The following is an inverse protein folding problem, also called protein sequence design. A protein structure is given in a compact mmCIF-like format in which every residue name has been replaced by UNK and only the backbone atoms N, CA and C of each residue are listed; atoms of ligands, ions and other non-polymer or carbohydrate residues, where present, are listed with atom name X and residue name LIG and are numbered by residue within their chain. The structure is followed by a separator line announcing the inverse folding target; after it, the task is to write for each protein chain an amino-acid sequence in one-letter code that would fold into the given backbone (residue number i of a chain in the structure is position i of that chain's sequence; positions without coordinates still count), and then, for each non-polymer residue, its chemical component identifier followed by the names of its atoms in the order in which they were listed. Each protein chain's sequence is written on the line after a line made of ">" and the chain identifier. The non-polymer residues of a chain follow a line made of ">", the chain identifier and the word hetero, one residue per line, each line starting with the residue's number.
data_IF_068753625954
#
_entry.id   IF_068753625954
#
_cell.length_a   1.000
_cell.length_b   1.000
_cell.length_c   1.000
_cell.angle_alpha   90.00
_cell.angle_beta   90.00
_cell.angle_gamma   90.00
#
_symmetry.space_group_name_H-M   'P 1'
#
loop_
_entity.id
_entity.type
_entity.pdbx_description
1 polymer ?
#
# COMPACT_ATOMS: atom_id res chain seq x y z
N UNK A 1 46.53 -23.60 -10.57
CA UNK A 1 45.89 -23.35 -9.49
C UNK A 1 44.42 -23.12 -10.52
N UNK A 2 42.92 -23.41 -10.10
CA UNK A 2 41.93 -23.14 -10.39
C UNK A 2 41.81 -21.08 -10.16
N UNK A 3 41.34 -21.06 -11.35
CA UNK A 3 41.21 -19.08 -10.68
C UNK A 3 40.21 -19.14 -10.53
N UNK A 4 38.97 -18.41 -9.83
CA UNK A 4 37.86 -17.76 -9.36
C UNK A 4 37.76 -16.22 -9.78
N UNK A 5 36.52 -16.36 -10.24
CA UNK A 5 35.91 -15.19 -10.62
C UNK A 5 34.27 -14.66 -9.61
N UNK A 6 34.68 -12.91 -9.47
CA UNK A 6 33.34 -12.73 -8.84
C UNK A 6 32.57 -12.76 -9.75
N UNK A 7 30.87 -13.60 -9.37
CA UNK A 7 29.92 -13.94 -10.50
C UNK A 7 28.92 -12.16 -10.22
N UNK A 8 29.34 -10.95 -10.04
CA UNK A 8 28.84 -9.99 -10.10
C UNK A 8 29.12 -9.05 -11.16
N UNK A 9 30.85 -8.59 -10.64
CA UNK A 9 31.57 -7.72 -12.08
C UNK A 9 32.74 -8.42 -12.62
N UNK A 10 32.71 -9.83 -12.44
CA UNK A 10 33.97 -11.18 -13.33
C UNK A 10 35.27 -10.47 -12.99
N UNK A 11 35.35 -9.43 -11.53
CA UNK A 11 37.00 -9.00 -11.31
C UNK A 11 37.53 -11.24 -10.75
N UNK A 12 38.73 -11.18 -10.73
CA UNK A 12 39.44 -12.33 -9.91
C UNK A 12 39.60 -12.03 -9.02
N UNK A 13 38.90 -13.33 -7.89
CA UNK A 13 38.87 -13.51 -6.79
C UNK A 13 39.47 -14.77 -6.14
N UNK A 14 40.20 -14.64 -5.01
CA UNK A 14 40.82 -15.55 -3.93
C UNK A 14 39.34 -16.91 -3.37
N UNK A 15 39.88 -18.02 -3.70
CA UNK A 15 38.86 -19.26 -3.43
C UNK A 15 37.69 -18.88 -2.26
N UNK A 16 38.78 -18.44 -1.71
CA UNK A 16 38.23 -18.08 0.06
C UNK A 16 37.42 -16.87 0.06
N UNK A 17 37.57 -16.21 -0.46
CA UNK A 17 37.01 -14.46 -0.50
C UNK A 17 35.30 -14.71 -0.43
N UNK A 18 34.25 -14.89 0.93
CA UNK A 18 33.36 -14.33 0.99
C UNK A 18 32.75 -13.05 -0.26
N UNK A 19 33.38 -12.30 -0.36
CA UNK A 19 33.08 -10.70 -0.91
C UNK A 19 33.86 -10.48 -2.02
N UNK A 20 33.50 -9.98 -2.70
CA UNK A 20 34.45 -9.72 -4.04
C UNK A 20 34.90 -8.11 -3.60
N UNK A 21 36.17 -7.84 -3.46
CA UNK A 21 37.71 -6.78 -3.42
C UNK A 21 36.94 -5.97 -3.94
N UNK A 22 36.37 -6.24 -5.14
CA UNK A 22 36.21 -4.88 -6.51
C UNK A 22 34.59 -4.50 -6.58
N UNK A 23 33.71 -4.94 -6.37
CA UNK A 23 32.59 -4.71 -6.01
C UNK A 23 31.41 -4.71 -4.97
N UNK A 24 32.21 -5.14 -3.85
CA UNK A 24 31.31 -5.50 -2.67
C UNK A 24 30.24 -6.46 -2.87
N UNK A 25 30.34 -7.09 -3.71
CA UNK A 25 29.38 -8.44 -3.60
C UNK A 25 29.66 -9.52 -3.11
N UNK A 26 28.15 -10.19 -2.82
CA UNK A 26 28.14 -11.57 -2.17
C UNK A 26 28.50 -12.58 -3.09
N UNK A 27 30.21 -13.06 -3.28
CA UNK A 27 30.19 -14.41 -4.05
C UNK A 27 29.36 -15.83 -3.88
N UNK A 28 29.38 -15.81 -2.50
CA UNK A 28 28.35 -17.38 -2.50
C UNK A 28 26.92 -16.80 -3.15
N UNK A 29 26.09 -15.85 -2.66
CA UNK A 29 24.74 -15.40 -3.37
C UNK A 29 24.84 -15.46 -4.39
N UNK A 30 25.95 -14.96 -5.29
CA UNK A 30 26.14 -15.00 -6.71
C UNK A 30 26.01 -16.52 -7.07
N UNK A 31 26.58 -17.81 -6.55
CA UNK A 31 27.00 -18.83 -6.99
C UNK A 31 25.81 -19.64 -6.73
N UNK A 32 25.15 -19.52 -5.64
CA UNK A 32 23.29 -19.96 -5.37
C UNK A 32 22.08 -19.43 -6.77
N UNK A 33 22.54 -18.50 -7.03
CA UNK A 33 21.43 -17.93 -8.10
C UNK A 33 21.05 -19.24 -9.24
N UNK A 34 19.71 -19.16 -9.30
CA UNK A 34 19.36 -20.28 -10.42
C UNK A 34 20.20 -20.08 -11.65
N UNK A 35 20.17 -21.47 -11.98
CA UNK A 35 21.15 -21.77 -13.70
C UNK A 35 20.64 -20.65 -14.86
N UNK A 36 19.31 -20.70 -15.36
CA UNK A 36 19.34 -19.55 -16.23
C UNK A 36 19.25 -18.05 -15.77
N UNK A 37 19.28 -17.69 -14.16
CA UNK A 37 19.92 -16.18 -13.68
C UNK A 37 21.29 -16.48 -14.03
N UNK A 38 21.98 -17.41 -13.61
CA UNK A 38 23.16 -17.19 -14.08
C UNK A 38 23.85 -17.13 -15.70
N UNK A 39 23.15 -17.32 -16.72
CA UNK A 39 23.38 -17.35 -17.76
C UNK A 39 22.97 -16.02 -18.13
N UNK A 40 21.89 -15.40 -18.02
CA UNK A 40 21.52 -14.39 -18.23
C UNK A 40 22.35 -13.11 -17.83
N UNK A 41 22.86 -13.19 -16.69
CA UNK A 41 24.00 -12.38 -16.00
C UNK A 41 25.53 -12.12 -16.83
N UNK A 42 25.70 -13.93 -17.70
CA UNK A 42 26.96 -14.05 -18.01
C UNK A 42 26.59 -13.35 -19.23
N UNK A 43 25.83 -12.74 -20.12
CA UNK A 43 25.91 -11.88 -21.28
C UNK A 43 26.57 -10.59 -21.27
N UNK A 44 26.60 -10.02 -19.78
CA UNK A 44 27.33 -8.92 -18.97
C UNK A 44 28.72 -8.92 -19.15
N UNK A 45 29.10 -10.46 -19.27
CA UNK A 45 30.86 -10.57 -19.23
C UNK A 45 31.67 -10.37 -20.31
N UNK A 46 32.74 -9.97 -19.97
CA UNK A 46 34.13 -8.67 -20.65
C UNK A 46 34.18 -9.72 -21.93
N UNK A 47 34.40 -10.91 -21.72
CA UNK A 47 34.83 -11.52 -22.84
C UNK A 47 33.91 -12.27 -23.88
N UNK A 48 34.06 -11.97 -24.85
CA UNK A 48 33.16 -12.37 -26.35
C UNK A 48 32.86 -14.02 -26.03
N UNK A 49 33.74 -15.04 -25.61
CA UNK A 49 33.27 -16.41 -25.93
C UNK A 49 32.43 -16.80 -24.39
N UNK A 50 32.64 -16.34 -23.60
CA UNK A 50 31.78 -16.48 -22.43
C UNK A 50 30.28 -16.14 -22.60
N UNK A 51 29.88 -14.35 -23.20
CA UNK A 51 28.74 -14.40 -24.04
C UNK A 51 28.32 -15.15 -24.67
N UNK A 52 29.19 -15.74 -25.76
CA UNK A 52 28.65 -16.63 -26.85
C UNK A 52 27.86 -18.24 -26.31
N UNK A 53 28.84 -18.38 -25.10
CA UNK A 53 28.31 -20.08 -24.83
C UNK A 53 27.09 -19.58 -24.07
N UNK A 54 26.70 -18.40 -23.59
CA UNK A 54 25.35 -17.91 -22.37
C UNK A 54 24.52 -17.67 -23.22
N UNK A 55 24.61 -17.18 -24.49
CA UNK A 55 23.38 -16.72 -26.00
C UNK A 55 22.88 -18.55 -26.48
N UNK A 56 23.97 -19.11 -26.62
CA UNK A 56 23.54 -20.29 -27.34
C UNK A 56 22.50 -21.73 -25.74
N UNK A 57 23.63 -21.26 -24.39
CA UNK A 57 22.78 -21.98 -23.31
C UNK A 57 20.95 -21.20 -23.43
N UNK A 58 20.99 -20.26 -23.68
CA UNK A 58 19.71 -19.06 -22.79
C UNK A 58 18.80 -19.83 -23.88
N UNK A 59 18.99 -19.82 -25.55
CA UNK A 59 18.25 -20.20 -26.70
C UNK A 59 17.75 -21.15 -26.63
N UNK A 60 18.37 -22.28 -25.83
CA UNK A 60 18.12 -23.69 -25.62
C UNK A 60 16.70 -23.68 -24.72
N UNK A 61 17.67 -22.84 -23.66
CA UNK A 61 16.43 -22.69 -22.33
C UNK A 61 15.39 -22.19 -22.41
N UNK A 62 15.31 -21.42 -23.15
CA UNK A 62 14.08 -20.50 -23.17
C UNK A 62 13.86 -19.58 -22.23
N UNK A 63 14.48 -19.16 -21.22
CA UNK A 63 13.83 -18.60 -19.42
C UNK A 63 13.18 -17.55 -20.01
N UNK A 64 12.28 -16.97 -19.05
CA UNK A 64 11.26 -15.78 -19.47
C UNK A 64 12.35 -14.27 -19.40
N UNK A 65 12.60 -13.51 -20.08
CA UNK A 65 13.73 -12.08 -20.35
C UNK A 65 14.59 -12.63 -21.21
N UNK A 66 14.63 -13.65 -21.96
CA UNK A 66 16.39 -14.03 -22.87
C UNK A 66 15.79 -13.07 -23.64
N UNK A 67 14.76 -12.88 -24.73
CA UNK A 67 14.86 -11.45 -25.95
C UNK A 67 15.38 -10.61 -25.52
N UNK A 68 15.22 -9.26 -24.34
CA UNK A 68 15.44 -8.69 -24.28
C UNK A 68 16.56 -8.47 -23.49
N UNK A 69 17.47 -9.77 -22.95
CA UNK A 69 18.68 -9.84 -22.19
C UNK A 69 19.51 -9.69 -23.89
N UNK A 70 19.18 -10.68 -25.21
CA UNK A 70 20.04 -10.43 -26.04
C UNK A 70 20.21 -9.28 -26.71
N UNK A 71 18.76 -8.66 -27.11
CA UNK A 71 18.75 -6.99 -27.43
C UNK A 71 19.79 -6.23 -26.71
N UNK A 72 20.13 -6.05 -25.52
CA UNK A 72 20.66 -5.59 -24.49
C UNK A 72 22.15 -5.80 -24.94
N UNK A 73 22.56 -7.05 -24.68
CA UNK A 73 23.94 -7.19 -25.25
C UNK A 73 24.33 -7.19 -26.26
N UNK A 74 23.48 -7.09 -27.48
CA UNK A 74 23.73 -6.63 -28.68
C UNK A 74 24.33 -5.32 -28.91
N UNK A 75 23.48 -4.57 -28.30
CA UNK A 75 23.67 -2.82 -27.65
C UNK A 75 24.67 -2.64 -27.36
N UNK A 76 25.00 -3.58 -26.34
CA UNK A 76 26.54 -3.15 -25.53
C UNK A 76 27.99 -3.31 -26.24
N UNK A 77 27.66 -4.05 -27.23
CA UNK A 77 28.52 -4.46 -27.94
C UNK A 77 28.26 -4.48 -29.54
N UNK A 78 28.11 -3.38 -29.78
CA UNK A 78 27.80 -3.25 -31.30
C UNK A 78 28.77 -3.13 -32.41
N UNK A 79 29.88 -3.49 -31.92
CA UNK A 79 30.91 -3.69 -32.60
C UNK A 79 31.83 -5.32 -32.84
N UNK A 80 30.27 -6.30 -32.30
CA UNK A 80 30.72 -7.57 -32.65
C UNK A 80 29.77 -8.30 -33.40
N UNK A 81 30.10 -8.08 -34.52
CA UNK A 81 28.74 -8.51 -35.84
C UNK A 81 28.51 -10.32 -35.57
N UNK A 82 29.69 -10.98 -35.24
CA UNK A 82 29.59 -12.44 -34.98
C UNK A 82 28.76 -12.67 -34.20
N UNK A 83 29.23 -11.87 -32.61
CA UNK A 83 27.99 -11.95 -31.69
C UNK A 83 26.35 -11.78 -31.78
N UNK A 84 26.37 -10.68 -32.50
CA UNK A 84 25.38 -10.08 -33.00
C UNK A 84 24.28 -10.88 -34.02
N UNK A 85 24.62 -12.02 -34.90
CA UNK A 85 24.28 -12.97 -35.79
C UNK A 85 23.86 -13.69 -35.35
N UNK A 86 24.64 -14.44 -33.88
CA UNK A 86 24.50 -15.39 -33.00
C UNK A 86 23.40 -14.59 -32.06
N UNK A 87 23.03 -14.01 -31.65
CA UNK A 87 21.94 -13.32 -31.10
C UNK A 87 20.80 -13.66 -31.95
N UNK A 88 20.33 -13.41 -32.91
CA UNK A 88 19.66 -13.38 -34.11
C UNK A 88 19.20 -14.62 -33.97
N UNK A 89 20.01 -15.92 -34.27
CA UNK A 89 19.93 -17.28 -34.37
C UNK A 89 19.59 -17.49 -32.97
N UNK A 90 19.90 -16.73 -31.90
CA UNK A 90 19.31 -17.21 -30.64
C UNK A 90 18.16 -16.87 -30.28
N UNK A 91 17.53 -15.87 -30.47
CA UNK A 91 16.22 -15.14 -30.67
C UNK A 91 15.22 -15.68 -31.82
N UNK A 92 15.71 -16.59 -32.82
CA UNK A 92 14.57 -17.43 -33.91
C UNK A 92 14.16 -18.59 -32.85
N UNK A 93 14.96 -19.18 -32.33
CA UNK A 93 14.05 -20.08 -31.11
C UNK A 93 13.56 -19.37 -29.77
N UNK A 94 13.79 -18.24 -29.56
CA UNK A 94 12.36 -18.60 -28.76
C UNK A 94 10.88 -18.01 -28.83
N UNK A 95 10.07 -17.98 -28.22
CA UNK A 95 8.35 -17.96 -28.41
C UNK A 95 8.68 -16.65 -29.02
N UNK A 96 7.68 -16.35 -30.29
CA UNK A 96 7.25 -14.81 -30.73
C UNK A 96 5.97 -14.44 -29.85
N UNK A 97 6.52 -14.05 -28.58
CA UNK A 97 5.72 -13.22 -27.90
C UNK A 97 6.16 -11.39 -27.89
N UNK A 98 5.34 -10.45 -27.67
CA UNK A 98 5.32 -9.15 -27.50
C UNK A 98 6.76 -8.61 -27.17
N UNK A 99 7.45 -9.78 -25.81
CA UNK A 99 8.76 -9.22 -25.44
C UNK A 99 9.61 -9.24 -26.23
N UNK A 100 9.73 -10.45 -27.32
CA UNK A 100 10.46 -11.47 -28.14
C UNK A 100 10.45 -9.81 -29.63
N UNK A 101 8.91 -9.35 -29.60
CA UNK A 101 9.10 -8.64 -30.63
C UNK A 101 9.79 -7.54 -30.50
N UNK A 102 9.33 -6.50 -29.49
CA UNK A 102 10.02 -5.62 -28.73
C UNK A 102 12.02 -5.63 -28.68
N UNK A 103 12.20 -6.72 -28.28
CA UNK A 103 13.89 -7.11 -28.32
C UNK A 103 14.37 -6.88 -29.64
N UNK A 104 13.38 -7.48 -31.07
CA UNK A 104 13.82 -7.21 -32.47
C UNK A 104 14.08 -6.49 -32.77
N UNK A 105 12.56 -5.37 -32.59
CA UNK A 105 12.45 -4.06 -32.79
C UNK A 105 13.73 -3.40 -32.12
N UNK A 106 14.34 -3.30 -31.27
CA UNK A 106 15.03 -2.43 -31.02
C UNK A 106 16.43 -2.69 -31.75
N UNK A 107 16.82 -4.01 -32.52
CA UNK A 107 17.98 -4.65 -33.20
C UNK A 107 17.69 -3.93 -34.65
N UNK A 108 16.72 -3.49 -35.37
CA UNK A 108 16.46 -3.09 -36.93
C UNK A 108 17.73 -1.72 -37.20
N UNK A 109 18.00 -1.01 -35.82
CA UNK A 109 18.78 -0.08 -35.78
C UNK A 109 20.39 0.27 -35.44
N UNK A 110 20.71 -1.64 -35.32
CA UNK A 110 21.76 -2.00 -34.96
C UNK A 110 23.17 -1.05 -35.60
N UNK A 111 23.97 -1.23 -35.37
CA UNK A 111 25.11 -0.19 -35.96
C UNK A 111 25.70 -0.88 -37.19
N UNK A 112 25.97 -2.45 -36.92
CA UNK A 112 26.14 -3.53 -37.47
C UNK A 112 24.90 -3.89 -38.63
N UNK A 113 24.94 -3.39 -39.81
CA UNK A 113 24.19 -3.70 -41.02
C UNK A 113 23.59 -5.33 -40.81
N UNK A 114 24.54 -5.95 -40.70
CA UNK A 114 24.07 -7.43 -40.47
C UNK A 114 23.40 -8.06 -39.60
N UNK A 115 22.93 -7.07 -38.52
CA UNK A 115 22.67 -7.18 -37.39
C UNK A 115 20.93 -6.82 -37.78
N UNK A 116 20.87 -5.58 -37.76
CA UNK A 116 19.86 -5.12 -38.24
C UNK A 116 19.09 -5.79 -39.71
N UNK A 117 19.59 -6.17 -40.29
CA UNK A 117 18.53 -6.35 -41.49
C UNK A 117 18.21 -8.09 -41.58
N UNK A 118 18.74 -8.57 -40.76
CA UNK A 118 18.30 -9.50 -40.30
C UNK A 118 17.39 -9.74 -38.53
N UNK A 119 17.36 -8.68 -38.14
CA UNK A 119 16.25 -8.43 -36.81
C UNK A 119 14.82 -7.85 -38.18
N UNK A 120 15.48 -6.79 -38.71
CA UNK A 120 14.25 -6.98 -40.07
C UNK A 120 13.29 -7.75 -40.43
N UNK A 121 14.60 -8.93 -41.49
CA UNK A 121 13.84 -10.26 -41.54
C UNK A 121 13.01 -11.05 -40.54
N UNK A 122 13.68 -10.87 -39.76
CA UNK A 122 12.71 -11.62 -38.29
C UNK A 122 11.21 -10.78 -38.09
N UNK A 123 10.99 -9.54 -37.66
CA UNK A 123 9.83 -9.06 -38.19
C UNK A 123 9.00 -9.57 -38.89
N UNK A 124 9.71 -9.05 -40.21
CA UNK A 124 8.61 -9.44 -41.69
C UNK A 124 8.54 -10.82 -41.78
N UNK A 125 9.07 -11.83 -40.77
CA UNK A 125 8.65 -13.59 -40.75
C UNK A 125 7.41 -13.51 -39.47
N UNK A 126 7.08 -12.36 -39.55
CA UNK A 126 6.29 -12.97 -38.02
C UNK A 126 4.79 -12.52 -38.70
N UNK A 127 3.69 -13.54 -38.54
CA UNK A 127 1.73 -13.44 -39.19
C UNK A 127 1.61 -11.85 -39.10
N UNK A 128 1.40 -11.18 -39.91
CA UNK A 128 0.97 -10.09 -39.68
C UNK A 128 -0.41 -9.60 -38.76
N UNK A 129 -0.09 -9.03 -37.74
CA UNK A 129 -0.63 -9.04 -36.71
C UNK A 129 0.26 -8.59 -35.20
N UNK A 130 1.19 -9.09 -35.49
CA UNK A 130 2.06 -9.31 -33.74
C UNK A 130 3.40 -8.44 -34.02
N UNK A 131 3.35 -7.52 -35.18
CA UNK A 131 4.80 -6.34 -34.75
C UNK A 131 4.07 -4.93 -35.31
N UNK A 132 3.84 -3.93 -34.67
CA UNK A 132 3.69 -2.70 -35.06
C UNK A 132 1.78 -2.11 -35.91
N UNK A 133 0.96 -3.26 -35.96
CA UNK A 133 -0.01 -2.81 -36.11
C UNK A 133 -1.09 -2.16 -34.64
N UNK A 134 -1.44 -1.02 -35.18
CA UNK A 134 -1.99 0.03 -34.26
C UNK A 134 -3.50 -1.05 -33.70
N UNK A 135 -3.19 -1.04 -32.42
CA UNK A 135 -4.05 -2.20 -31.31
C UNK A 135 -5.29 -1.32 -31.19
N UNK A 136 -6.07 -2.00 -32.62
CA UNK A 136 -7.43 -1.87 -32.57
C UNK A 136 -8.47 -2.02 -31.64
N UNK A 137 -9.26 -0.84 -31.38
CA UNK A 137 -10.18 -0.99 -30.15
C UNK A 137 -10.85 -2.20 -29.62
N UNK A 138 -10.67 -3.34 -30.93
CA UNK A 138 -11.84 -4.14 -30.43
C UNK A 138 -11.00 -5.44 -29.60
N UNK A 139 -9.50 -5.30 -30.42
CA UNK A 139 -8.31 -6.25 -29.56
C UNK A 139 -8.51 -5.87 -28.39
N UNK A 140 -7.73 -4.46 -28.78
CA UNK A 140 -7.71 -4.02 -26.88
C UNK A 140 -9.05 -4.47 -25.89
N UNK A 141 -9.87 -4.04 -26.31
CA UNK A 141 -11.16 -4.69 -25.61
C UNK A 141 -11.21 -6.18 -25.31
N UNK A 142 -10.86 -7.05 -25.93
CA UNK A 142 -10.96 -8.34 -26.03
C UNK A 142 -9.87 -8.54 -24.64
N UNK A 143 -8.19 -7.89 -24.79
CA UNK A 143 -7.25 -7.93 -23.83
C UNK A 143 -7.93 -7.83 -22.43
N UNK A 144 -8.87 -6.66 -22.81
CA UNK A 144 -8.94 -5.89 -21.34
C UNK A 144 -10.06 -7.23 -20.44
N UNK A 145 -10.98 -7.77 -21.74
CA UNK A 145 -12.07 -7.91 -20.54
C UNK A 145 -11.88 -10.07 -20.51
N UNK A 146 -10.76 -10.19 -21.01
CA UNK A 146 -10.20 -11.48 -20.59
C UNK A 146 -9.47 -11.42 -19.05
N UNK A 147 -9.93 -11.73 -18.15
CA UNK A 147 -9.33 -11.78 -16.63
C UNK A 147 -8.42 -12.59 -16.83
N UNK A 148 -8.34 -13.82 -17.56
CA UNK A 148 -7.75 -14.75 -17.38
C UNK A 148 -6.32 -14.40 -18.26
N UNK A 149 -6.19 -13.72 -18.87
CA UNK A 149 -5.23 -13.16 -19.31
C UNK A 149 -4.41 -11.87 -19.86
N UNK A 150 -4.95 -11.66 -17.96
CA UNK A 150 -4.54 -9.85 -17.50
C UNK A 150 -3.10 -10.22 -17.32
N UNK A 151 -2.02 -10.88 -17.67
CA UNK A 151 -1.21 -11.36 -17.17
C UNK A 151 0.00 -10.80 -18.33
N UNK A 152 -0.99 -11.52 -19.46
CA UNK A 152 -0.53 -11.38 -20.69
C UNK A 152 -0.67 -10.27 -21.52
N UNK A 153 -1.17 -9.67 -20.85
CA UNK A 153 -2.10 -7.97 -21.64
C UNK A 153 -1.58 -6.55 -21.10
N UNK A 154 -0.89 -7.38 -19.79
CA UNK A 154 -0.06 -6.14 -19.07
C UNK A 154 1.12 -6.12 -19.90
N UNK A 155 1.83 -7.64 -20.58
CA UNK A 155 3.21 -7.28 -21.25
C UNK A 155 2.93 -7.05 -22.32
N UNK A 156 1.50 -7.38 -23.09
CA UNK A 156 1.54 -6.32 -24.56
C UNK A 156 1.36 -4.97 -24.40
N UNK A 157 0.48 -4.72 -23.43
CA UNK A 157 0.28 -3.08 -23.92
C UNK A 157 1.47 -2.53 -23.13
N UNK A 158 2.67 -2.90 -22.34
CA UNK A 158 3.73 -2.07 -21.49
C UNK A 158 4.59 -2.52 -23.10
N UNK A 159 4.28 -3.08 -23.61
CA UNK A 159 5.86 -3.28 -25.32
C UNK A 159 5.01 -2.43 -26.27
N UNK A 160 4.03 -1.99 -25.91
CA UNK A 160 3.33 -0.87 -26.63
C UNK A 160 3.47 1.04 -26.47
N UNK A 161 4.03 0.30 -25.08
CA UNK A 161 4.61 2.02 -24.78
C UNK A 161 3.40 2.98 -24.95
N UNK A 162 3.75 4.28 -25.65
CA UNK A 162 3.24 5.19 -25.67
C UNK A 162 1.51 5.12 -26.97
N UNK A 163 1.96 4.27 -27.19
CA UNK A 163 0.64 3.69 -28.84
C UNK A 163 -0.41 2.93 -27.77
N UNK A 164 0.13 2.62 -26.92
CA UNK A 164 -1.27 2.06 -26.06
C UNK A 164 -2.04 2.92 -25.15
N UNK A 165 -1.67 4.03 -25.12
CA UNK A 165 -2.44 5.39 -24.54
C UNK A 165 -4.34 5.67 -24.99
N UNK A 166 -3.90 5.84 -26.23
CA UNK A 166 -4.90 6.27 -27.22
C UNK A 166 -6.20 5.68 -26.68
N UNK A 167 -6.09 4.43 -27.30
CA UNK A 167 -6.65 2.91 -27.18
C UNK A 167 -7.20 2.67 -25.74
N UNK A 168 -6.27 2.69 -24.92
CA UNK A 168 -6.88 2.66 -23.47
C UNK A 168 -7.66 3.86 -23.14
N UNK A 169 -7.62 5.12 -23.12
CA UNK A 169 -8.59 6.07 -23.09
C UNK A 169 -9.79 6.21 -23.72
N UNK A 170 -9.56 5.41 -25.59
CA UNK A 170 -11.14 5.67 -25.65
C UNK A 170 -11.82 4.21 -25.18
N UNK A 171 -10.83 3.23 -24.95
CA UNK A 171 -11.80 1.95 -23.57
C UNK A 171 -12.42 2.63 -22.51
N UNK A 172 -12.03 3.93 -21.93
CA UNK A 172 -12.42 4.36 -20.66
C UNK A 172 -13.50 5.33 -20.83
N UNK A 173 -13.23 6.16 -22.35
CA UNK A 173 -14.36 7.47 -22.11
C UNK A 173 -15.93 6.08 -22.74
N UNK A 174 -15.79 4.77 -22.88
CA UNK A 174 -16.96 4.61 -22.98
C UNK A 174 -18.10 4.39 -21.89
N UNK A 175 -17.48 4.83 -20.94
CA UNK A 175 -17.95 4.94 -18.93
C UNK A 175 -18.33 3.91 -18.49
N UNK A 176 -19.28 4.00 -17.33
CA UNK A 176 -19.74 3.07 -16.21
C UNK A 176 -19.89 2.25 -16.63
N UNK A 177 -19.57 0.08 -16.61
CA UNK A 177 -19.74 -0.64 -16.93
C UNK A 177 -20.15 -1.34 -15.06
N UNK A 178 -20.97 -2.44 -15.63
CA UNK A 178 -21.44 -3.12 -14.38
C UNK A 178 -20.21 -4.28 -13.36
N UNK A 179 -19.41 -4.73 -14.69
CA UNK A 179 -17.86 -4.97 -13.73
C UNK A 179 -17.05 -4.12 -14.25
N UNK A 180 -16.23 -3.30 -12.91
CA UNK A 180 -15.17 -2.62 -13.12
C UNK A 180 -14.06 -2.99 -13.15
N UNK A 181 -13.71 -4.56 -13.59
CA UNK A 181 -12.46 -5.33 -13.51
C UNK A 181 -11.92 -4.51 -15.02
N UNK A 182 -12.56 -4.53 -15.71
CA UNK A 182 -11.62 -4.17 -16.91
C UNK A 182 -11.54 -2.61 -17.48
N UNK A 183 -12.04 -2.30 -16.44
CA UNK A 183 -11.61 -0.28 -16.62
C UNK A 183 -10.94 -0.04 -15.47
N UNK A 184 -11.10 -0.93 -13.96
CA UNK A 184 -9.59 -0.74 -13.24
C UNK A 184 -8.31 -1.32 -13.97
N UNK A 185 -8.07 -2.50 -14.68
CA UNK A 185 -6.78 -2.68 -15.13
C UNK A 185 -6.46 -1.72 -16.00
N UNK A 186 -7.16 -1.39 -16.84
CA UNK A 186 -7.03 -0.17 -17.94
C UNK A 186 -6.98 0.94 -17.24
N UNK A 187 -7.13 1.48 -16.35
CA UNK A 187 -6.29 2.81 -14.95
C UNK A 187 -5.42 2.03 -15.13
N UNK A 188 -5.08 0.95 -13.74
CA UNK A 188 -3.81 0.29 -13.78
C UNK A 188 -2.97 0.55 -14.96
N UNK A 189 -2.98 0.18 -16.43
CA UNK A 189 -2.09 -0.06 -17.43
C UNK A 189 -1.95 1.52 -17.69
N UNK A 190 -2.88 2.61 -17.92
CA UNK A 190 -2.30 3.73 -18.19
C UNK A 190 -1.27 4.70 -17.38
N UNK A 191 -1.68 3.98 -16.08
CA UNK A 191 -0.59 4.95 -15.09
C UNK A 191 0.68 4.15 -14.81
N UNK A 192 0.50 2.49 -15.85
CA UNK A 192 1.96 2.26 -15.84
C UNK A 192 2.82 2.52 -17.29
N UNK A 193 1.96 3.69 -18.02
CA UNK A 193 2.96 3.93 -19.38
C UNK A 193 4.03 5.18 -19.40
N UNK A 194 4.16 5.63 -17.62
CA UNK A 194 5.19 6.53 -17.72
C UNK A 194 5.13 7.94 -18.04
N UNK A 195 4.30 8.27 -19.17
CA UNK A 195 4.06 9.36 -19.97
C UNK A 195 3.41 10.51 -18.76
N UNK A 196 3.42 11.78 -18.98
CA UNK A 196 3.03 13.33 -18.61
C UNK A 196 1.38 13.32 -19.37
N UNK A 197 1.30 12.78 -20.24
CA UNK A 197 -0.26 12.82 -20.82
C UNK A 197 -1.47 11.35 -20.46
N UNK A 198 -0.52 10.82 -19.35
CA UNK A 198 -1.09 9.77 -18.95
C UNK A 198 -1.99 10.30 -17.38
N UNK A 199 -1.56 11.80 -16.66
CA UNK A 199 -2.36 12.22 -16.01
C UNK A 199 -3.45 13.23 -16.58
N UNK A 200 -3.35 13.52 -17.40
CA UNK A 200 -4.89 13.72 -18.59
C UNK A 200 -5.93 12.88 -18.95
N UNK A 201 -5.36 11.72 -19.07
CA UNK A 201 -6.34 10.33 -18.94
C UNK A 201 -6.90 9.91 -17.92
N UNK A 202 -5.84 9.91 -17.03
CA UNK A 202 -6.41 9.78 -15.42
C UNK A 202 -7.47 10.73 -14.70
N UNK A 203 -7.67 11.90 -15.23
CA UNK A 203 -8.56 13.22 -15.09
C UNK A 203 -9.59 12.93 -15.78
N UNK A 204 -9.19 12.86 -16.72
CA UNK A 204 -10.96 12.39 -17.57
C UNK A 204 -11.89 11.70 -17.27
N UNK A 205 -11.14 10.58 -16.46
CA UNK A 205 -11.97 9.46 -15.55
C UNK A 205 -12.11 9.94 -14.59
N UNK A 206 -11.62 10.53 -13.62
CA UNK A 206 -12.36 10.96 -12.42
C UNK A 206 -12.90 11.68 -12.22
N UNK A 207 -12.80 12.78 -13.38
CA UNK A 207 -14.19 14.28 -13.88
C UNK A 207 -15.23 13.55 -14.41
N UNK A 208 -15.29 12.16 -15.32
CA UNK A 208 -16.19 11.62 -16.14
C UNK A 208 -17.71 10.95 -15.04
N UNK A 209 -18.60 11.11 -15.16
CA UNK A 209 -19.65 10.41 -14.67
C UNK A 209 -19.57 10.12 -13.07
N UNK A 210 -20.18 11.87 -12.47
CA UNK A 210 -20.41 11.75 -10.61
C UNK A 210 -21.21 10.87 -10.75
N UNK A 211 -20.68 9.65 -9.31
CA UNK A 211 -21.08 8.85 -8.79
C UNK A 211 -22.58 8.66 -8.60
N UNK A 212 -23.06 10.01 -7.73
CA UNK A 212 -24.20 10.60 -7.60
C UNK A 212 -25.48 10.50 -8.61
N UNK A 213 -24.84 10.86 -9.86
CA UNK A 213 -25.66 10.64 -11.12
C UNK A 213 -25.72 9.22 -11.45
N UNK A 214 -25.17 8.19 -11.06
CA UNK A 214 -25.10 6.74 -11.49
C UNK A 214 -26.32 6.12 -10.62
N UNK A 215 -26.84 4.94 -11.46
CA UNK A 215 -27.65 4.28 -10.73
C UNK A 215 -26.61 3.06 -9.86
N UNK A 216 -27.74 2.32 -8.92
CA UNK A 216 -26.62 2.23 -7.92
C UNK A 216 -25.21 0.90 -8.12
N UNK A 217 -25.57 -0.26 -8.93
CA UNK A 217 -24.67 -0.75 -9.49
C UNK A 217 -23.78 -0.48 -10.26
N UNK A 218 -24.02 0.49 -11.35
CA UNK A 218 -23.19 1.39 -12.13
C UNK A 218 -21.82 2.43 -11.02
N UNK A 219 -22.77 2.79 -9.63
CA UNK A 219 -22.04 3.73 -8.92
C UNK A 219 -21.45 2.86 -8.34
N UNK A 220 -21.22 1.34 -7.64
CA UNK A 220 -20.57 0.83 -7.00
C UNK A 220 -19.09 0.75 -7.66
N UNK A 221 -19.43 0.26 -8.94
CA UNK A 221 -18.65 -0.30 -10.27
C UNK A 221 -17.49 1.20 -10.50
N UNK A 222 -18.58 2.02 -11.13
CA UNK A 222 -16.96 3.61 -11.19
C UNK A 222 -16.58 4.25 -9.76
N UNK A 223 -17.28 3.57 -8.88
CA UNK A 223 -16.22 4.26 -7.19
C UNK A 223 -15.06 3.22 -7.07
N UNK A 224 -14.88 1.99 -7.37
CA UNK A 224 -13.67 1.33 -7.49
C UNK A 224 -13.01 1.77 -8.80
N UNK A 225 -12.96 2.34 -9.57
CA UNK A 225 -12.60 2.60 -11.04
C UNK A 225 -11.74 3.91 -10.26
N UNK A 226 -12.61 4.85 -10.05
CA UNK A 226 -12.24 6.32 -9.61
C UNK A 226 -11.02 6.07 -8.58
N UNK A 227 -11.42 4.99 -7.45
CA UNK A 227 -10.62 5.08 -6.33
C UNK A 227 -9.45 4.41 -6.94
N UNK A 228 -9.13 3.88 -7.91
CA UNK A 228 -7.82 3.17 -8.69
C UNK A 228 -7.23 4.41 -9.25
N UNK A 229 -8.30 5.53 -9.92
CA UNK A 229 -8.04 6.39 -10.61
C UNK A 229 -6.71 7.18 -9.74
N UNK A 230 -7.42 7.95 -8.36
CA UNK A 230 -7.14 8.53 -7.65
C UNK A 230 -5.69 7.88 -6.69
N UNK A 231 -5.43 6.24 -6.23
CA UNK A 231 -4.34 5.71 -6.10
C UNK A 231 -3.08 6.10 -7.18
N UNK A 232 -3.03 6.08 -8.43
CA UNK A 232 -2.73 6.10 -9.65
C UNK A 232 -1.93 7.92 -9.56
N UNK A 233 -2.76 8.64 -9.25
CA UNK A 233 -2.51 9.93 -10.32
C UNK A 233 -2.22 10.65 -8.96
N UNK A 234 -2.07 10.06 -7.57
CA UNK A 234 -2.23 10.71 -6.42
C UNK A 234 -0.29 10.42 -6.36
N UNK A 235 0.21 9.29 -6.58
CA UNK A 235 1.34 8.95 -6.46
C UNK A 235 2.11 9.60 -7.46
N UNK A 236 2.07 10.51 -8.48
CA UNK A 236 2.61 11.23 -9.58
C UNK A 236 2.72 12.37 -9.37
N UNK A 237 3.54 13.34 -9.43
CA UNK A 237 3.88 14.60 -9.29
C UNK A 237 3.54 15.44 -10.49
N UNK A 238 2.43 16.90 -9.99
CA UNK A 238 1.80 17.22 -10.75
C UNK A 238 0.89 18.29 -10.64
N UNK A 239 0.70 19.85 -10.75
CA UNK A 239 0.52 20.67 -10.41
C UNK A 239 -1.08 20.61 -9.81
N UNK A 240 -1.73 19.97 -10.24
CA UNK A 240 -3.28 19.62 -9.96
C UNK A 240 -3.21 19.05 -9.00
N UNK A 241 -1.98 17.66 -8.70
CA UNK A 241 -2.78 17.03 -7.41
C UNK A 241 -3.26 17.27 -6.68
N UNK A 242 -3.00 18.01 -5.86
CA UNK A 242 -3.88 18.21 -4.55
C UNK A 242 -5.41 18.66 -4.55
N UNK A 243 -6.00 19.67 -5.63
CA UNK A 243 -7.23 20.03 -6.47
C UNK A 243 -7.90 18.73 -6.70
N UNK A 244 -7.31 17.89 -7.57
CA UNK A 244 -7.89 16.72 -7.88
C UNK A 244 -7.99 15.55 -6.42
N UNK A 245 -7.00 15.25 -5.44
CA UNK A 245 -7.55 14.90 -4.18
C UNK A 245 -8.78 15.80 -3.27
N UNK A 246 -8.65 16.55 -3.67
CA UNK A 246 -9.66 17.69 -2.79
C UNK A 246 -11.06 17.47 -3.35
N UNK A 247 -11.15 17.05 -5.06
CA UNK A 247 -12.24 17.21 -5.31
C UNK A 247 -12.99 15.77 -5.37
N UNK A 248 -11.71 14.22 -5.42
CA UNK A 248 -12.19 13.10 -5.07
C UNK A 248 -12.75 12.67 -3.61
N UNK A 249 -12.27 13.41 -2.89
CA UNK A 249 -12.41 13.59 -0.90
C UNK A 249 -14.14 14.10 -1.26
N UNK A 250 -14.25 15.35 -2.06
CA UNK A 250 -15.43 15.95 -1.46
C UNK A 250 -16.85 15.91 -1.93
N UNK A 251 -16.22 15.44 -3.44
CA UNK A 251 -17.56 15.16 -4.43
C UNK A 251 -17.82 13.98 -3.95
N UNK A 252 -16.87 13.12 -4.23
CA UNK A 252 -16.73 11.54 -4.72
C UNK A 252 -16.70 10.66 -3.44
N UNK A 253 -16.55 11.28 -2.38
CA UNK A 253 -15.98 10.26 -0.94
C UNK A 253 -15.26 8.98 -1.05
N UNK A 254 -14.09 9.38 -2.10
CA UNK A 254 -12.89 7.80 -2.57
C UNK A 254 -12.10 7.54 -0.90
N UNK A 255 -12.14 6.33 -0.49
CA UNK A 255 -10.97 5.84 0.35
C UNK A 255 -8.99 6.40 -0.16
N UNK A 256 -9.48 5.83 -1.08
CA UNK A 256 -7.67 6.71 -1.87
C UNK A 256 -7.82 8.05 -1.64
N UNK A 257 -8.44 8.76 -1.76
CA UNK A 257 -8.35 10.18 -1.93
C UNK A 257 -7.69 10.95 -0.39
N UNK A 258 -9.25 9.78 0.76
CA UNK A 258 -8.95 10.36 2.12
C UNK A 258 -7.36 9.91 2.27
N UNK A 259 -6.57 8.50 2.26
CA UNK A 259 -5.38 8.57 2.16
C UNK A 259 -4.07 8.98 1.49
N UNK A 260 -4.48 10.00 0.25
CA UNK A 260 -3.79 10.75 -0.82
C UNK A 260 -3.86 11.85 0.37
N UNK A 261 -4.62 12.53 0.75
CA UNK A 261 -4.61 13.66 1.62
C UNK A 261 -3.97 13.75 2.97
N UNK A 262 -3.78 12.54 3.57
CA UNK A 262 -2.60 12.36 4.71
C UNK A 262 -1.12 12.55 4.04
N UNK A 263 -1.05 11.82 3.05
CA UNK A 263 0.33 11.27 2.63
C UNK A 263 0.96 12.27 1.60
N UNK A 264 -0.11 13.36 1.18
CA UNK A 264 0.65 14.90 -0.04
C UNK A 264 0.49 16.30 1.39
N UNK A 265 -0.01 15.88 2.83
CA UNK A 265 0.28 17.07 3.63
C UNK A 265 -1.01 17.70 3.43
N UNK A 266 -1.70 17.37 2.54
CA UNK A 266 -2.91 18.38 2.15
C UNK A 266 -3.77 19.30 3.55
N UNK A 267 -3.12 20.08 4.29
CA UNK A 267 -3.79 20.52 5.77
C UNK A 267 -5.51 21.00 5.34
N UNK A 268 -5.39 21.69 4.36
CA UNK A 268 -6.15 22.56 4.04
C UNK A 268 -8.12 21.44 4.24
N UNK A 269 -7.59 20.40 3.88
CA UNK A 269 -8.50 19.17 4.03
C UNK A 269 -9.04 18.38 5.14
N UNK A 270 -8.21 19.05 6.47
CA UNK A 270 -8.41 18.96 7.74
C UNK A 270 -9.48 18.17 8.58
N UNK A 271 -10.39 19.90 7.89
CA UNK A 271 -11.79 19.94 8.73
C UNK A 271 -12.46 19.17 8.31
N UNK A 272 -12.77 18.74 7.08
CA UNK A 272 -13.46 17.65 5.54
C UNK A 272 -13.14 16.07 6.40
N UNK A 273 -11.84 16.10 7.05
CA UNK A 273 -10.74 14.67 7.79
C UNK A 273 -11.40 14.52 8.49
N UNK A 274 -12.05 15.53 9.34
CA UNK A 274 -12.54 15.58 10.97
C UNK A 274 -14.26 14.87 10.76
N UNK A 275 -14.77 15.38 9.84
CA UNK A 275 -15.97 15.34 9.37
C UNK A 275 -16.54 13.62 8.95
N UNK A 276 -15.22 13.14 8.16
CA UNK A 276 -15.46 11.31 7.93
C UNK A 276 -14.93 10.85 8.86
N UNK A 277 -14.31 10.69 10.17
CA UNK A 277 -14.87 10.27 11.81
C UNK A 277 -15.76 9.58 11.70
N UNK A 278 -16.60 10.58 11.11
CA UNK A 278 -18.54 10.23 11.57
C UNK A 278 -19.11 9.02 10.58
N UNK A 279 -18.43 8.76 9.74
CA UNK A 279 -18.44 7.96 8.50
C UNK A 279 -18.02 6.68 8.92
N UNK A 280 -19.31 5.21 8.53
CA UNK A 280 -18.63 3.97 9.37
C UNK A 280 -17.60 3.43 8.18
N UNK A 281 -17.07 3.65 7.30
CA UNK A 281 -16.32 2.96 6.26
C UNK A 281 -14.75 3.93 5.68
N UNK A 282 -15.29 5.17 5.94
CA UNK A 282 -13.87 5.73 5.70
C UNK A 282 -13.44 6.87 7.11
N UNK A 283 -13.74 6.45 7.95
CA UNK A 283 -13.40 7.01 9.69
C UNK A 283 -12.37 6.25 9.85
N UNK A 284 -11.44 5.20 9.81
CA UNK A 284 -10.80 4.75 10.26
C UNK A 284 -9.14 5.23 8.98
N UNK A 285 -9.79 5.45 7.84
CA UNK A 285 -8.80 6.17 6.55
C UNK A 285 -8.30 7.49 6.96
N UNK A 286 -9.85 7.94 7.46
CA UNK A 286 -9.58 9.43 7.87
C UNK A 286 -8.65 9.56 9.53
N UNK A 287 -9.14 9.12 10.19
CA UNK A 287 -8.06 9.05 11.36
C UNK A 287 -6.76 8.56 11.18
N UNK A 288 -5.86 7.79 10.15
CA UNK A 288 -4.67 7.66 9.53
C UNK A 288 -4.13 9.16 8.82
N UNK A 289 -4.90 9.46 8.12
CA UNK A 289 -4.49 10.36 7.44
C UNK A 289 -4.90 11.88 8.37
N UNK A 290 -5.11 11.82 9.58
CA UNK A 290 -5.26 13.17 10.55
C UNK A 290 -4.07 13.06 11.16
N UNK A 291 -4.08 11.93 11.30
CA UNK A 291 -2.63 11.41 12.12
C UNK A 291 -1.22 11.63 10.98
N UNK A 292 -0.83 11.39 9.89
CA UNK A 292 -0.23 11.53 9.12
C UNK A 292 0.29 13.29 8.88
N UNK A 293 -1.12 14.16 9.04
CA UNK A 293 -1.11 15.61 9.03
C UNK A 293 -0.36 16.00 10.24
N UNK A 294 0.06 15.61 11.26
CA UNK A 294 0.00 15.51 12.51
C UNK A 294 -0.15 16.89 13.14
N UNK A 295 0.91 17.97 13.73
CA UNK A 295 0.12 18.94 14.21
C UNK A 295 -1.08 19.77 13.36
N UNK A 296 -1.10 20.07 12.24
CA UNK A 296 -2.20 20.15 11.59
C UNK A 296 -3.42 19.35 11.75
N UNK A 297 -3.15 18.08 12.09
CA UNK A 297 -4.26 17.49 11.87
C UNK A 297 -4.99 17.44 13.56
N UNK A 298 -3.74 17.43 14.72
CA UNK A 298 -4.26 17.81 15.85
C UNK A 298 -4.63 19.29 16.20
N UNK A 299 -4.26 19.83 15.20
CA UNK A 299 -5.34 21.35 15.58
C UNK A 299 -6.59 21.55 15.00
N UNK A 300 -6.92 20.29 13.82
CA UNK A 300 -8.34 20.15 13.79
C UNK A 300 -9.48 19.43 13.94
N UNK A 301 -8.73 18.57 14.96
CA UNK A 301 -9.08 17.40 15.72
C UNK A 301 -9.40 18.41 17.37
N UNK A 302 -8.42 19.22 17.70
CA UNK A 302 -9.01 20.43 18.61
C UNK A 302 -10.37 21.19 18.45
N UNK A 303 -10.24 21.91 17.17
CA UNK A 303 -10.87 22.48 17.07
C UNK A 303 -12.79 22.22 17.09
N UNK A 304 -12.77 21.12 16.28
CA UNK A 304 -14.24 20.19 15.99
C UNK A 304 -14.67 19.65 17.07
N UNK A 305 -13.41 19.12 18.26
CA UNK A 305 -14.25 18.36 19.72
C UNK A 305 -15.17 19.22 20.62
N UNK A 306 -15.24 20.07 20.58
CA UNK A 306 -16.23 20.72 21.34
C UNK A 306 -17.31 20.05 20.94
N UNK A 307 -17.76 20.67 19.73
CA UNK A 307 -18.93 20.48 18.83
C UNK A 307 -19.35 19.15 18.91
N UNK A 308 -18.41 18.16 18.88
CA UNK A 308 -18.77 16.49 18.90
C UNK A 308 -19.17 16.56 20.17
N UNK A 309 -18.19 16.36 21.07
CA UNK A 309 -18.64 16.62 22.66
C UNK A 309 -19.98 16.72 23.09
N UNK A 310 -20.66 18.48 23.07
CA UNK A 310 -21.91 18.80 22.95
C UNK A 310 -22.79 17.86 21.76
N UNK A 311 -22.74 17.23 21.32
CA UNK A 311 -23.66 16.65 20.14
C UNK A 311 -23.72 14.90 20.09
N UNK A 312 -22.35 14.65 20.73
CA UNK A 312 -23.12 13.10 21.77
C UNK A 312 -23.77 12.19 22.05
N UNK A 313 -24.29 12.74 23.22
CA UNK A 313 -25.46 12.66 23.95
C UNK A 313 -26.70 12.24 23.54
N UNK A 314 -26.74 12.42 21.71
CA UNK A 314 -28.20 12.51 21.00
C UNK A 314 -27.71 11.85 19.21
N UNK A 315 -26.73 12.17 19.09
CA UNK A 315 -26.09 11.91 17.85
C UNK A 315 -25.05 10.89 18.10
N UNK A 316 -25.38 9.41 18.01
CA UNK A 316 -24.74 8.53 17.81
C UNK A 316 -22.90 8.68 16.88
N UNK A 317 -23.22 9.00 15.75
CA UNK A 317 -22.17 9.65 14.90
C UNK A 317 -21.04 10.29 15.15
N UNK A 318 -21.53 11.42 15.97
CA UNK A 318 -20.85 12.25 16.95
C UNK A 318 -20.21 11.76 17.85
N UNK A 319 -20.81 10.69 18.82
CA UNK A 319 -20.29 9.91 19.99
C UNK A 319 -18.93 9.00 19.09
N UNK A 320 -19.24 8.70 18.04
CA UNK A 320 -18.30 8.08 17.10
C UNK A 320 -17.02 8.61 16.77
N UNK A 321 -17.42 9.53 16.35
CA UNK A 321 -16.15 10.65 15.27
C UNK A 321 -15.65 11.39 17.28
N UNK A 322 -16.03 11.57 17.85
CA UNK A 322 -15.52 12.24 19.25
C UNK A 322 -14.58 10.75 19.75
N UNK A 323 -14.89 10.03 20.08
CA UNK A 323 -14.12 8.73 20.50
C UNK A 323 -13.04 8.54 19.26
N UNK A 324 -13.20 8.30 18.25
CA UNK A 324 -12.05 8.41 17.46
C UNK A 324 -11.21 9.35 17.21
N UNK A 325 -11.43 10.47 17.33
CA UNK A 325 -10.41 11.76 17.14
C UNK A 325 -9.81 11.95 18.51
N UNK A 326 -10.16 11.44 19.77
CA UNK A 326 -9.96 11.29 20.63
C UNK A 326 -8.28 10.25 20.85
N UNK A 327 -9.00 9.20 20.16
CA UNK A 327 -8.19 8.18 20.12
C UNK A 327 -6.82 8.61 19.28
N UNK A 328 -7.23 9.57 18.03
CA UNK A 328 -6.40 9.96 17.13
C UNK A 328 -5.35 11.05 17.74
N UNK A 329 -5.84 11.74 18.97
CA UNK A 329 -5.36 12.91 19.31
C UNK A 329 -3.81 12.27 20.18
N UNK A 330 -4.19 10.74 20.75
CA UNK A 330 -3.62 10.13 21.89
C UNK A 330 -2.26 9.91 21.10
N UNK A 331 -2.51 8.69 20.12
CA UNK A 331 -1.28 8.43 18.64
C UNK A 331 -0.30 9.69 17.93
N UNK A 332 -1.13 10.38 18.28
CA UNK A 332 -0.11 11.59 17.82
C UNK A 332 0.67 12.03 18.88
N UNK A 333 0.47 11.54 20.21
CA UNK A 333 1.07 12.14 21.20
C UNK A 333 0.39 13.94 21.60
N UNK A 334 -0.76 14.20 21.38
CA UNK A 334 -0.84 15.78 21.53
C UNK A 334 -1.57 15.48 22.85
N UNK A 335 -1.76 16.71 23.60
CA UNK A 335 -2.30 17.54 25.05
C UNK A 335 -3.44 17.66 24.72
N UNK A 336 -4.94 17.50 25.52
CA UNK A 336 -5.62 17.97 25.30
C UNK A 336 -5.90 18.99 26.23
N UNK A 337 -7.04 20.01 26.36
CA UNK A 337 -7.00 20.94 26.82
C UNK A 337 -7.82 20.50 28.37
N UNK A 338 -7.37 20.91 29.75
CA UNK A 338 -7.67 20.64 30.99
C UNK A 338 -9.59 20.96 30.65
N UNK A 339 -10.00 21.97 30.16
CA UNK A 339 -11.44 22.01 30.03
C UNK A 339 -11.91 21.21 29.62
N UNK A 340 -11.16 20.30 27.99
CA UNK A 340 -12.46 19.59 27.00
C UNK A 340 -12.03 17.83 28.32
N UNK A 341 -10.71 17.65 28.75
CA UNK A 341 -10.56 16.65 29.36
C UNK A 341 -11.50 16.60 30.32
N UNK A 342 -12.11 17.41 31.24
CA UNK A 342 -12.88 17.24 32.46
C UNK A 342 -14.30 17.33 32.17
N UNK A 343 -14.51 18.11 30.69
CA UNK A 343 -15.95 17.64 29.91
C UNK A 343 -16.58 15.96 29.85
N UNK A 344 -15.80 15.17 29.66
CA UNK A 344 -15.46 13.80 29.24
C UNK A 344 -16.29 13.65 30.27
N UNK A 345 -16.49 13.85 31.83
CA UNK A 345 -17.57 12.90 32.74
C UNK A 345 -18.90 12.59 32.75
N UNK A 346 -19.33 13.64 32.04
CA UNK A 346 -20.67 13.48 31.86
C UNK A 346 -21.26 12.58 30.63
N UNK A 347 -20.35 12.33 29.78
CA UNK A 347 -20.51 11.45 28.00
C UNK A 347 -20.68 9.97 28.24
N UNK A 348 -21.03 9.23 27.05
CA UNK A 348 -21.17 8.06 27.02
C UNK A 348 -19.94 7.41 27.50
N UNK A 349 -19.59 6.01 28.95
CA UNK A 349 -18.33 5.89 29.43
C UNK A 349 -17.68 5.87 28.47
N UNK A 350 -17.31 4.99 27.15
CA UNK A 350 -16.24 5.26 25.84
C UNK A 350 -15.83 6.50 26.10
N UNK A 351 -16.56 7.34 25.29
CA UNK A 351 -15.54 8.73 25.63
C UNK A 351 -15.16 9.34 26.47
N UNK A 352 -16.26 9.17 27.99
CA UNK A 352 -15.59 9.58 29.16
C UNK A 352 -13.80 8.96 29.46
N UNK A 353 -13.89 7.42 28.84
CA UNK A 353 -12.73 6.97 28.94
C UNK A 353 -11.48 7.30 27.81
N UNK A 354 -11.61 7.65 27.22
CA UNK A 354 -10.97 8.27 25.79
C UNK A 354 -10.32 9.79 26.45
N UNK A 355 -11.58 10.56 26.98
CA UNK A 355 -10.79 11.71 27.76
C UNK A 355 -9.94 11.53 28.65
N UNK A 356 -10.39 10.62 29.80
CA UNK A 356 -9.54 9.50 30.43
C UNK A 356 -7.72 10.06 30.31
N UNK A 357 -8.10 9.09 29.08
CA UNK A 357 -6.10 8.73 28.81
C UNK A 357 -5.74 10.32 28.85
N UNK A 358 -5.93 11.47 28.58
CA UNK A 358 -4.85 12.70 28.71
C UNK A 358 -5.24 13.63 30.33
N UNK A 359 -5.96 12.55 30.95
CA UNK A 359 -6.02 13.07 32.29
C UNK A 359 -4.67 12.42 33.65
N UNK A 360 -4.73 13.27 34.27
CA UNK A 360 -3.80 12.53 35.56
C UNK A 360 -4.34 11.99 36.03
N UNK A 361 -3.49 10.70 36.89
CA UNK A 361 -3.97 9.51 37.85
C UNK A 361 -4.59 10.11 38.82
N UNK A 362 -5.81 9.50 38.78
CA UNK A 362 -6.57 9.82 39.95
C UNK A 362 -7.98 8.86 40.36
N UNK A 363 -8.77 9.07 41.11
CA UNK A 363 -10.02 7.68 41.25
C UNK A 363 -10.76 8.16 40.19
N UNK A 364 -11.37 9.04 39.70
CA UNK A 364 -12.76 9.43 38.49
C UNK A 364 -11.67 8.88 37.11
N UNK A 365 -10.14 9.34 37.05
CA UNK A 365 -9.50 8.66 35.81
C UNK A 365 -9.47 7.34 35.73
N UNK A 366 -8.83 6.58 36.94
CA UNK A 366 -9.15 5.24 36.79
C UNK A 366 -10.66 4.39 36.51
N UNK A 367 -11.58 4.74 37.03
CA UNK A 367 -12.87 4.41 36.91
C UNK A 367 -13.06 4.55 35.44
N UNK A 368 -12.89 5.62 34.85
CA UNK A 368 -13.12 5.63 33.82
C UNK A 368 -12.56 5.04 32.25
N UNK A 369 -11.25 4.81 32.58
CA UNK A 369 -9.93 3.99 32.12
C UNK A 369 -10.71 2.55 32.57
N UNK A 370 -10.67 2.18 33.79
CA UNK A 370 -11.50 0.82 33.62
C UNK A 370 -12.81 0.20 32.88
N UNK A 371 -13.74 1.43 33.01
CA UNK A 371 -15.29 1.15 31.77
C UNK A 371 -14.35 1.03 30.31
N UNK A 372 -13.02 1.91 29.75
CA UNK A 372 -12.37 1.66 28.32
C UNK A 372 -12.23 0.24 28.55
N UNK A 373 -11.72 -0.17 29.39
CA UNK A 373 -10.50 -1.43 29.44
C UNK A 373 -11.66 -2.34 28.94
N UNK A 374 -12.50 -2.29 29.65
CA UNK A 374 -14.01 -3.54 29.68
C UNK A 374 -14.63 -3.22 28.48
N UNK A 375 -14.71 -2.62 27.89
CA UNK A 375 -15.40 -2.15 26.30
C UNK A 375 -15.05 -3.20 25.40
N UNK A 376 -16.38 -3.34 24.22
CA UNK A 376 -16.06 -3.93 22.97
C UNK A 376 -15.26 -2.79 21.76
N UNK A 377 -14.88 -1.60 22.16
CA UNK A 377 -13.54 -0.79 21.45
C UNK A 377 -12.68 -1.53 21.32
N UNK A 378 -12.01 -1.97 20.57
CA UNK A 378 -10.97 -3.09 20.80
C UNK A 378 -9.75 -2.04 21.02
N UNK A 379 -9.28 -0.77 19.96
CA UNK A 379 -8.08 0.15 20.37
C UNK A 379 -8.23 1.10 21.87
N UNK A 380 -9.93 1.28 22.23
CA UNK A 380 -10.02 2.05 23.43
C UNK A 380 -9.51 1.24 24.52
N UNK A 381 -9.81 -0.58 24.52
CA UNK A 381 -9.33 -1.13 25.44
C UNK A 381 -7.83 -1.24 25.54
N UNK A 382 -7.14 -1.51 24.35
CA UNK A 382 -5.83 -1.86 24.14
C UNK A 382 -5.04 -0.76 25.14
N UNK A 383 -5.38 0.67 24.69
CA UNK A 383 -5.00 2.01 25.07
C UNK A 383 -5.34 2.30 26.18
N UNK A 384 -6.35 1.91 27.12
CA UNK A 384 -6.75 1.98 28.47
C UNK A 384 -6.30 1.05 29.58
N UNK A 385 -5.99 -0.55 29.02
CA UNK A 385 -5.07 -0.92 29.92
C UNK A 385 -3.59 -0.96 29.74
N UNK A 386 -3.44 -0.47 29.32
CA UNK A 386 -1.93 -0.02 28.81
C UNK A 386 -1.28 0.69 29.70
N UNK A 387 -2.63 2.11 29.74
CA UNK A 387 -2.61 3.47 30.69
C UNK A 387 -2.62 2.66 32.00
N UNK A 388 -3.14 2.02 32.46
CA UNK A 388 -3.70 1.22 34.02
C UNK A 388 -2.89 0.60 34.44
N UNK A 389 -1.66 0.31 33.50
CA UNK A 389 -0.25 -0.65 33.88
C UNK A 389 0.60 0.25 34.61
N UNK A 390 0.54 1.75 34.59
CA UNK A 390 0.95 2.56 35.24
C UNK A 390 0.99 2.84 36.42
N UNK A 391 2.82 2.87 37.53
CA UNK A 391 2.23 2.38 38.59
C UNK A 391 1.11 3.80 39.42
N UNK A 392 1.13 4.63 38.96
CA UNK A 392 0.71 5.81 39.75
C UNK A 392 -1.02 5.55 39.64
N UNK A 393 -1.70 4.46 39.02
CA UNK A 393 -2.93 4.52 39.19
C UNK A 393 -3.16 3.51 40.13
N UNK A 394 -2.43 2.38 40.64
CA UNK A 394 -2.42 1.58 41.66
C UNK A 394 -3.22 1.42 43.13
N UNK A 395 -3.31 3.23 43.36
CA UNK A 395 -4.14 3.59 44.58
C UNK A 395 -5.12 3.46 44.38
N UNK A 396 -6.44 3.34 42.62
CA UNK A 396 -7.26 3.61 42.58
C UNK A 396 -7.88 2.89 41.92
N UNK A 397 -6.84 1.29 41.44
CA UNK A 397 -7.74 0.03 41.14
C UNK A 397 -8.46 -0.54 41.65
N UNK A 398 -8.05 -0.71 43.12
CA UNK A 398 -8.75 -1.77 43.78
C UNK A 398 -10.49 -0.92 43.90
N UNK A 399 -10.77 0.24 44.22
CA UNK A 399 -12.12 0.67 44.22
C UNK A 399 -12.93 0.82 43.11
N UNK A 400 -11.87 0.85 42.24
CA UNK A 400 -12.39 1.50 40.75
C UNK A 400 -12.80 -0.35 39.83
N UNK A 401 -12.28 -1.50 40.16
CA UNK A 401 -12.49 -2.47 40.03
C UNK A 401 -13.80 -3.47 40.57
N UNK A 402 -13.87 -2.89 42.09
CA UNK A 402 -15.24 -2.94 43.33
C UNK A 402 -16.07 -1.84 42.49
N UNK A 403 -16.02 -1.29 41.87
CA UNK A 403 -16.81 -0.50 41.26
C UNK A 403 -17.69 -0.80 39.83
N UNK A 404 -16.62 -1.15 39.26
CA UNK A 404 -17.39 -1.78 38.62
C UNK A 404 -17.77 -3.44 38.08
N UNK A 405 -17.34 -4.22 38.96
CA UNK A 405 -17.72 -5.49 39.64
C UNK A 405 -19.57 -5.38 40.20
N UNK A 406 -20.02 -4.29 40.45
CA UNK A 406 -21.48 -4.11 40.89
C UNK A 406 -22.14 -3.50 39.86
N UNK A 407 -21.63 -3.34 39.00
CA UNK A 407 -22.49 -3.08 37.32
C UNK A 407 -22.82 -4.44 36.86
N UNK A 408 -23.86 -4.91 36.62
CA UNK A 408 -24.03 -6.23 36.35
C UNK A 408 -24.31 -6.53 34.23
N UNK A 409 -24.40 -4.89 34.05
CA UNK A 409 -24.82 -4.27 32.81
C UNK A 409 -23.67 -2.97 32.38
N UNK A 410 -23.51 -2.81 30.58
CA UNK A 410 -22.34 -1.89 30.55
C UNK A 410 -22.91 -1.35 28.98
N UNK A 411 -23.02 -0.13 28.98
CA UNK A 411 -23.53 -0.06 27.65
C UNK A 411 -22.49 -0.27 26.34
N UNK A 412 -22.47 -0.63 25.56
CA UNK A 412 -21.41 -0.79 23.90
C UNK A 412 -21.53 0.23 23.71
N UNK A 413 -20.90 0.89 22.47
CA UNK A 413 -20.79 2.10 21.92
C UNK A 413 -22.01 2.85 21.23
N UNK A 414 -22.78 2.05 20.87
CA UNK A 414 -24.35 2.23 20.43
C UNK A 414 -25.41 2.50 22.05
N UNK A 415 -25.24 2.05 22.75
CA UNK A 415 -25.76 2.69 24.25
C UNK A 415 -26.74 1.24 24.80
N UNK A 416 -26.61 0.23 23.82
CA UNK A 416 -27.14 -0.99 24.23
C UNK A 416 -26.28 -1.90 25.75
N UNK A 417 -27.49 -2.47 26.35
CA UNK A 417 -26.77 -2.96 27.74
C UNK A 417 -26.28 -4.06 27.41
N UNK A 418 -25.35 -5.02 27.67
CA UNK A 418 -24.75 -5.51 27.66
C UNK A 418 -23.63 -6.57 29.10
N UNK A 419 -24.03 -7.51 29.40
CA UNK A 419 -23.22 -8.19 30.48
C UNK A 419 -21.77 -7.48 30.01
N UNK A 420 -20.46 -7.99 31.07
CA UNK A 420 -19.43 -7.88 30.74
C UNK A 420 -19.20 -9.00 29.98
N UNK A 421 -17.89 -9.36 28.81
CA UNK A 421 -17.24 -10.40 28.46
C UNK A 421 -16.64 -10.96 29.42
N UNK A 422 -16.31 -12.52 29.13
CA UNK A 422 -15.73 -13.01 29.86
C UNK A 422 -14.35 -13.00 29.87
N UNK A 423 -13.75 -12.65 29.05
CA UNK A 423 -12.15 -12.06 28.90
C UNK A 423 -12.26 -10.52 29.97
N UNK A 424 -13.32 -10.01 29.79
CA UNK A 424 -13.14 -8.70 30.66
C UNK A 424 -12.88 -8.51 31.95
N UNK A 425 -13.96 -9.92 32.59
CA UNK A 425 -14.09 -10.70 33.72
C UNK A 425 -12.92 -10.85 34.34
N UNK A 426 -12.01 -12.02 33.03
CA UNK A 426 -10.81 -12.48 33.67
C UNK A 426 -9.62 -11.02 34.13
N UNK A 427 -9.92 -10.57 33.17
CA UNK A 427 -8.96 -9.41 33.09
C UNK A 427 -9.41 -8.03 34.33
N UNK A 428 -10.02 -8.00 34.88
CA UNK A 428 -10.80 -7.11 35.85
C UNK A 428 -10.65 -7.93 37.02
N UNK A 429 -10.60 -9.22 37.38
CA UNK A 429 -9.95 -10.52 38.45
C UNK A 429 -8.76 -10.49 38.23
N UNK A 430 -7.75 -10.47 37.64
CA UNK A 430 -6.24 -10.56 37.55
C UNK A 430 -5.58 -9.34 38.17
N UNK A 431 -6.57 -7.89 37.67
CA UNK A 431 -5.99 -6.69 38.09
C UNK A 431 -6.18 -6.47 39.67
N UNK A 432 -7.19 -6.58 39.68
CA UNK A 432 -7.56 -6.87 41.49
C UNK A 432 -6.48 -8.10 42.03
N UNK A 433 -5.96 -8.83 41.81
CA UNK A 433 -5.01 -9.69 42.57
C UNK A 433 -3.60 -8.74 42.71
N UNK A 434 -3.35 -8.12 41.24
CA UNK A 434 -1.99 -7.53 41.69
C UNK A 434 -1.96 -6.46 42.70
N UNK A 435 -3.19 -5.62 43.09
CA UNK A 435 -2.88 -4.79 44.20
C UNK A 435 -2.92 -5.08 45.48
N UNK A 436 -3.04 -6.45 45.45
CA UNK A 436 -3.63 -7.04 47.24
C UNK A 436 -2.04 -7.88 47.75
N UNK A 437 -1.10 -8.02 46.26
CA UNK A 437 -0.07 -9.01 46.95
C UNK A 437 1.16 -8.12 47.26
N UNK A 438 1.07 -6.67 48.05
CA UNK A 438 2.26 -5.85 48.61
C UNK A 438 2.06 -5.98 50.32
N UNK A 439 2.38 -6.41 50.84
CA UNK A 439 1.94 -6.32 51.93
C UNK A 439 3.27 -8.02 52.78
N UNK A 440 3.44 -8.89 52.13
CA UNK A 440 4.91 -9.85 52.39
C UNK A 440 5.65 -9.54 51.42
N UNK A 441 7.10 -9.11 51.86
CA UNK A 441 8.16 -9.15 51.27
C UNK A 441 8.69 -11.35 51.37
N UNK A 442 8.82 -11.62 49.98
CA UNK A 442 8.94 -12.55 49.60
C UNK A 442 10.87 -13.09 49.88
N UNK A 443 10.57 -13.90 50.79
CA UNK A 443 12.29 -13.76 51.42
C UNK A 443 13.01 -14.28 50.17
N UNK A 444 12.94 -14.35 48.55
CA UNK A 444 14.08 -14.97 47.45
C UNK A 444 14.23 -13.66 46.72
N UNK A 445 13.49 -12.29 46.84
CA UNK A 445 14.00 -11.12 45.73
C UNK A 445 14.26 -11.45 43.98
N UNK A 446 13.20 -12.73 43.80
CA UNK A 446 13.21 -12.59 42.40
C UNK A 446 11.88 -11.87 41.76
N UNK A 447 12.18 -11.20 40.59
CA UNK A 447 10.93 -10.23 39.89
C UNK A 447 9.62 -11.44 39.53
N UNK A 448 8.59 -11.34 39.56
CA UNK A 448 7.66 -12.83 38.63
C UNK A 448 7.39 -12.00 37.42
N UNK A 449 8.17 -12.62 36.56
CA UNK A 449 7.63 -12.15 34.85
C UNK A 449 6.29 -12.82 34.49
N UNK A 450 5.28 -11.78 35.13
CA UNK A 450 4.11 -12.04 34.82
C UNK A 450 3.67 -11.02 33.55
N UNK A 451 3.85 -11.45 32.36
CA UNK A 451 3.31 -10.42 31.41
C UNK A 451 3.55 -10.96 29.66
N UNK A 452 2.99 -12.69 29.65
CA UNK A 452 2.48 -13.35 28.74
C UNK A 452 1.59 -13.51 28.24
N UNK A 453 0.14 -12.59 27.78
CA UNK A 453 -0.92 -12.75 27.28
C UNK A 453 -1.19 -12.86 26.07
#
# INVERSE_FOLDING_TARGET
>A
MPTFFCPSCFAEVDAASSTCPQCGADVQAGRDRAYPQRLLHALKHPLSDIRMTAIEALAQLQPEGAAMAFADCALEHPRDPVQGVAILRALERLPRNPAWAAAVSRLVDHPAAVVGRGAQALLDSMPAGMVGGSLSPDHLRALIDDYAGHAQASAYLAAQGRAAMEPLRVYLREGPQINPQGRVFAVTMLARLGDDCVIDGLREVLYAHPLHELAAPLRESEYLVKDAVVTHAAARDYPQRSADVAFALRSERLPAAVGAAGRLGTGELAPELVRLLEDDVLAQAAGQALTALGPVGQAAILEALPDLLAAEPVKLRSRLAALRGLLTLRDTGASLPPMLSASGQGHHPAVAAACALFMPAGAATANALIRGAVGECRRLVDVCRERLLQPDYRPWLQGAVEAIAREPRMPDIYGNQHALSLEAEHWLHALGHTSTSRGRPDHDGRPLSIFKL
#
